data_IF_654242938387
#
_entry.id   IF_654242938387
#
_cell.length_a   1.000
_cell.length_b   1.000
_cell.length_c   1.000
_cell.angle_alpha   90.00
_cell.angle_beta   90.00
_cell.angle_gamma   90.00
#
_symmetry.space_group_name_H-M   'P 1'
#
loop_
_entity.id
_entity.type
_entity.pdbx_description
1 polymer ?
#
# COMPACT_ATOMS: atom_id res chain seq x y z
N UNK A 1 12.08 -13.46 -10.01
CA UNK A 1 11.28 -14.22 -10.15
C UNK A 1 9.81 -14.07 -10.21
N UNK A 2 8.90 -13.43 -9.87
CA UNK A 2 7.40 -12.78 -9.32
C UNK A 2 7.50 -11.98 -10.94
N UNK A 3 8.16 -11.32 -10.98
CA UNK A 3 8.45 -9.99 -12.03
C UNK A 3 8.14 -10.68 -13.64
N UNK A 4 9.32 -11.53 -14.03
CA UNK A 4 9.49 -11.84 -15.03
C UNK A 4 8.27 -13.29 -15.28
N UNK A 5 7.63 -13.87 -14.49
CA UNK A 5 6.56 -14.60 -14.85
C UNK A 5 5.34 -13.79 -14.82
N UNK A 6 5.43 -13.01 -14.50
CA UNK A 6 3.91 -12.18 -14.34
C UNK A 6 4.49 -11.15 -15.80
N UNK A 7 5.35 -10.91 -15.96
CA UNK A 7 5.84 -10.20 -17.48
C UNK A 7 6.07 -11.25 -18.89
N UNK A 8 5.50 -12.71 -18.83
CA UNK A 8 5.77 -13.76 -19.72
C UNK A 8 4.21 -13.89 -19.82
N UNK A 9 3.17 -13.22 -18.92
CA UNK A 9 1.85 -13.89 -18.92
C UNK A 9 1.26 -14.12 -20.15
N UNK A 10 0.74 -15.02 -20.94
CA UNK A 10 -0.43 -14.56 -21.80
C UNK A 10 -1.62 -15.10 -21.56
N UNK A 11 -2.76 -15.32 -22.25
CA UNK A 11 -3.70 -15.64 -22.33
C UNK A 11 -3.98 -17.09 -21.66
N UNK A 12 -3.12 -18.12 -21.92
CA UNK A 12 -2.72 -19.38 -21.09
C UNK A 12 -2.01 -19.08 -19.54
N UNK A 13 -2.29 -18.13 -18.60
CA UNK A 13 -1.72 -18.04 -17.54
C UNK A 13 -2.56 -18.27 -16.83
N UNK A 14 -2.00 -19.03 -15.72
CA UNK A 14 -2.37 -19.39 -14.63
C UNK A 14 -1.64 -19.39 -13.32
N UNK A 15 -2.86 -19.99 -12.61
CA UNK A 15 -2.05 -19.96 -10.97
C UNK A 15 -1.00 -20.36 -10.80
N UNK A 16 -0.74 -22.05 -11.16
CA UNK A 16 0.85 -22.80 -11.39
C UNK A 16 1.98 -22.13 -12.13
N UNK A 17 1.56 -20.99 -12.79
CA UNK A 17 2.84 -20.72 -13.60
C UNK A 17 3.74 -19.69 -12.49
N UNK A 18 3.22 -19.16 -11.19
CA UNK A 18 4.11 -18.59 -10.55
C UNK A 18 4.12 -19.78 -9.07
N UNK A 19 3.51 -20.19 -8.76
CA UNK A 19 3.85 -21.38 -8.00
C UNK A 19 5.32 -22.63 -8.51
N UNK A 20 5.05 -22.75 -10.21
CA UNK A 20 6.20 -23.54 -10.11
C UNK A 20 7.45 -22.34 -10.72
N UNK A 21 7.42 -21.37 -10.52
CA UNK A 21 8.70 -20.10 -10.54
C UNK A 21 9.05 -19.91 -8.78
N UNK A 22 8.31 -20.19 -8.41
CA UNK A 22 8.49 -20.50 -6.31
C UNK A 22 8.75 -21.74 -5.78
N UNK A 23 8.61 -22.77 -6.88
CA UNK A 23 9.17 -23.81 -6.41
C UNK A 23 10.39 -24.49 -5.28
N UNK A 24 11.79 -23.48 -5.44
CA UNK A 24 12.37 -23.92 -4.77
C UNK A 24 12.16 -23.02 -2.96
N UNK A 25 10.88 -21.85 -3.55
CA UNK A 25 10.81 -21.08 -2.17
C UNK A 25 9.63 -21.83 -1.18
N UNK A 26 8.87 -22.83 -1.71
CA UNK A 26 7.85 -23.55 -1.06
C UNK A 26 7.83 -23.49 0.26
N UNK A 27 9.08 -23.86 0.74
CA UNK A 27 9.33 -24.45 2.66
C UNK A 27 10.24 -23.15 3.11
N UNK A 28 10.32 -21.89 2.14
CA UNK A 28 10.85 -20.98 2.90
C UNK A 28 10.11 -19.76 3.17
N UNK A 29 8.81 -19.83 2.55
CA UNK A 29 7.90 -18.41 2.26
C UNK A 29 6.73 -19.10 2.75
N UNK A 30 5.41 -18.02 3.52
CA UNK A 30 4.45 -18.44 3.94
C UNK A 30 3.52 -18.87 3.03
N UNK A 31 2.37 -19.69 3.04
CA UNK A 31 1.36 -20.53 2.14
C UNK A 31 0.87 -19.19 1.57
N UNK A 32 0.20 -18.20 2.06
CA UNK A 32 -0.58 -16.98 1.36
C UNK A 32 0.66 -15.94 0.10
N UNK A 33 1.79 -16.38 0.71
CA UNK A 33 2.91 -15.99 -0.47
C UNK A 33 3.11 -17.03 -1.57
N UNK A 34 3.33 -18.27 -1.42
CA UNK A 34 3.17 -18.99 -2.12
C UNK A 34 2.20 -19.28 -3.59
N UNK A 35 0.68 -18.91 -2.93
CA UNK A 35 -0.28 -19.01 -3.90
C UNK A 35 -0.79 -17.64 -4.27
N UNK A 36 0.66 -17.16 -4.84
CA UNK A 36 0.54 -15.23 -5.41
C UNK A 36 -0.10 -15.54 -6.44
N UNK A 37 -0.12 -16.87 -7.15
CA UNK A 37 -0.93 -17.23 -8.57
C UNK A 37 -2.56 -16.81 -8.62
N UNK A 38 -2.57 -17.98 -7.13
CA UNK A 38 -4.27 -17.69 -7.22
C UNK A 38 -4.74 -16.63 -6.97
N UNK A 39 -3.75 -15.42 -6.51
CA UNK A 39 -4.83 -13.99 -6.66
C UNK A 39 -4.38 -13.20 -7.10
N UNK A 40 -3.21 -13.79 -8.59
CA UNK A 40 -3.05 -12.91 -9.26
C UNK A 40 -4.34 -13.49 -11.10
N UNK A 41 -4.97 -14.07 -10.87
CA UNK A 41 -5.61 -15.07 -11.42
C UNK A 41 -7.34 -14.36 -11.29
N UNK A 42 -7.36 -13.81 -10.00
CA UNK A 42 -8.57 -13.20 -9.69
C UNK A 42 -8.92 -11.82 -10.29
N UNK A 43 -7.84 -11.00 -10.88
CA UNK A 43 -8.40 -9.82 -11.74
C UNK A 43 -8.59 -10.89 -13.13
N UNK A 44 -10.18 -9.60 -13.23
CA UNK A 44 -10.86 -10.16 -15.22
C UNK A 44 -10.07 -10.10 -15.79
N UNK A 45 -10.43 -10.76 -16.81
CA UNK A 45 -9.04 -11.10 -18.03
C UNK A 45 -8.96 -9.56 -18.84
N UNK A 46 -10.15 -8.65 -19.19
CA UNK A 46 -10.26 -7.47 -19.19
C UNK A 46 -8.80 -6.02 -18.50
N UNK A 47 -8.36 -6.48 -17.85
CA UNK A 47 -7.76 -6.19 -16.49
C UNK A 47 -6.73 -6.67 -16.03
N UNK A 48 -6.40 -7.97 -16.16
CA UNK A 48 -5.28 -8.70 -15.45
C UNK A 48 -4.24 -8.36 -16.02
N UNK A 49 -4.07 -7.92 -17.54
CA UNK A 49 -2.19 -7.40 -18.02
C UNK A 49 -2.38 -6.22 -17.00
N UNK A 50 -2.66 -5.81 -16.56
CA UNK A 50 -2.43 -3.69 -15.95
C UNK A 50 -2.22 -4.51 -14.22
N UNK A 51 -3.34 -5.21 -13.66
CA UNK A 51 -2.63 -5.63 -12.56
C UNK A 51 -1.49 -6.54 -12.15
N UNK A 52 -1.15 -7.53 -13.38
CA UNK A 52 0.03 -7.76 -13.30
C UNK A 52 1.34 -7.28 -13.57
N UNK A 53 1.35 -6.24 -14.34
CA UNK A 53 2.21 -5.18 -14.77
C UNK A 53 2.37 -5.08 -13.21
N UNK A 54 1.57 -4.16 -13.43
CA UNK A 54 1.74 -3.10 -11.77
C UNK A 54 2.40 -4.01 -10.47
N UNK A 55 1.77 -5.14 -10.48
CA UNK A 55 2.81 -6.48 -9.29
C UNK A 55 4.02 -6.91 -9.45
N UNK A 56 4.15 -7.03 -11.01
CA UNK A 56 5.63 -7.38 -11.72
C UNK A 56 6.56 -6.09 -11.05
N UNK A 57 6.40 -4.75 -11.51
CA UNK A 57 6.57 -3.44 -11.05
C UNK A 57 7.26 -3.20 -9.58
N UNK A 58 6.16 -3.52 -8.51
CA UNK A 58 6.19 -3.93 -7.23
C UNK A 58 7.15 -4.59 -6.55
N UNK A 59 6.69 -5.97 -7.18
CA UNK A 59 7.65 -7.13 -6.89
C UNK A 59 9.48 -6.69 -7.04
N UNK A 60 9.65 -6.49 -8.14
CA UNK A 60 11.47 -5.29 -8.25
C UNK A 60 11.91 -4.46 -7.69
N UNK A 61 10.70 -3.64 -7.15
CA UNK A 61 11.15 -2.54 -5.96
C UNK A 61 11.26 -3.43 -4.65
N UNK A 62 10.18 -3.86 -4.11
CA UNK A 62 10.40 -4.48 -3.08
C UNK A 62 11.50 -5.43 -2.98
N UNK A 63 11.66 -5.86 -3.98
CA UNK A 63 13.42 -6.74 -3.97
C UNK A 63 14.53 -5.57 -4.09
N UNK A 64 14.44 -4.71 -4.75
CA UNK A 64 15.62 -3.70 -4.49
C UNK A 64 15.88 -3.20 -3.47
N UNK A 65 14.48 -3.14 -2.39
CA UNK A 65 14.17 -2.73 -0.88
C UNK A 65 15.18 -3.67 0.17
N UNK A 66 14.65 -4.78 -0.36
CA UNK A 66 15.07 -5.83 0.19
C UNK A 66 16.37 -5.97 0.42
N UNK A 67 17.18 -6.11 -0.87
CA UNK A 67 18.52 -6.18 -1.24
C UNK A 67 19.41 -5.30 -0.38
N UNK A 68 19.41 -4.03 -0.29
CA UNK A 68 19.59 -2.77 0.65
C UNK A 68 19.31 -3.35 2.07
N UNK A 69 18.84 -4.00 2.57
CA UNK A 69 18.30 -4.41 3.94
C UNK A 69 17.20 -3.04 4.86
N UNK A 70 16.65 -2.63 3.48
CA UNK A 70 15.49 -1.09 3.78
C UNK A 70 16.60 -0.14 4.41
N UNK A 71 17.69 0.31 4.16
CA UNK A 71 18.48 0.78 4.56
C UNK A 71 18.09 2.85 3.82
N UNK A 72 17.12 2.93 4.23
CA UNK A 72 16.59 4.59 4.27
C UNK A 72 17.04 5.60 4.49
N UNK A 73 18.35 6.68 4.00
CA UNK A 73 19.22 7.15 4.07
C UNK A 73 18.64 8.69 4.11
N UNK A 74 18.25 9.11 3.18
CA UNK A 74 17.34 10.51 2.66
C UNK A 74 15.96 10.39 2.26
N UNK A 75 15.34 11.63 2.27
CA UNK A 75 13.98 11.99 2.67
C UNK A 75 13.54 11.31 1.01
N UNK A 76 14.80 11.38 -0.08
CA UNK A 76 14.06 10.83 -1.18
C UNK A 76 13.72 9.07 -1.36
N UNK A 77 15.07 8.32 -0.57
CA UNK A 77 15.18 7.26 -0.30
C UNK A 77 13.43 6.84 0.47
N UNK A 78 12.99 7.59 1.71
CA UNK A 78 11.87 7.33 1.70
C UNK A 78 10.32 7.37 1.22
N UNK A 79 10.51 8.45 0.23
CA UNK A 79 10.03 8.81 -1.16
C UNK A 79 10.22 7.52 -1.70
N UNK A 80 11.27 6.76 -2.57
CA UNK A 80 11.00 5.86 -3.29
C UNK A 80 10.58 4.41 -2.52
N UNK A 81 10.96 4.49 -1.16
CA UNK A 81 10.21 2.95 -0.72
C UNK A 81 8.96 3.06 -0.13
N UNK A 82 8.26 4.09 0.01
CA UNK A 82 6.65 4.30 0.08
C UNK A 82 5.93 4.34 -1.15
N UNK A 83 6.57 4.82 -2.39
CA UNK A 83 6.01 4.81 -3.80
C UNK A 83 6.64 3.57 -3.49
N UNK A 84 7.24 2.56 -3.87
CA UNK A 84 7.35 1.21 -4.18
C UNK A 84 6.03 0.06 -3.72
N UNK A 85 6.09 0.49 -2.20
CA UNK A 85 5.43 -0.59 -1.40
C UNK A 85 3.92 -0.02 -1.09
N UNK A 86 3.63 1.00 -1.58
CA UNK A 86 2.09 2.23 -1.43
C UNK A 86 1.53 2.98 -2.28
N UNK A 87 2.74 3.77 -2.58
CA UNK A 87 2.32 4.95 -4.10
C UNK A 87 1.78 4.24 -4.97
N UNK A 88 2.61 3.30 -5.77
CA UNK A 88 2.47 2.23 -6.74
C UNK A 88 0.70 1.91 -6.79
N UNK A 89 0.45 1.35 -5.70
CA UNK A 89 -1.07 0.74 -5.47
C UNK A 89 -1.83 1.71 -5.51
N UNK A 90 -1.82 3.18 -5.15
CA UNK A 90 -2.81 4.49 -5.06
C UNK A 90 -2.60 4.59 -6.88
N UNK A 91 -1.85 4.31 -7.72
CA UNK A 91 -1.79 3.93 -9.16
C UNK A 91 -2.68 2.88 -9.68
N UNK A 92 -2.32 1.80 -8.93
CA UNK A 92 -3.22 0.60 -9.80
C UNK A 92 -4.73 1.09 -9.49
N UNK A 93 -5.03 1.09 -7.97
CA UNK A 93 -6.64 1.47 -7.95
C UNK A 93 -6.83 2.69 -8.90
N UNK A 94 -6.40 3.41 -8.62
CA UNK A 94 -7.04 4.69 -9.86
C UNK A 94 -6.93 3.96 -11.29
N UNK A 95 -6.55 3.59 -11.59
CA UNK A 95 -6.40 2.72 -12.87
C UNK A 95 -7.87 1.57 -12.87
N UNK A 96 -7.81 0.55 -11.78
CA UNK A 96 -9.02 -0.05 -11.92
C UNK A 96 -10.29 0.74 -11.63
N UNK A 97 -10.61 2.01 -10.95
CA UNK A 97 -11.44 2.88 -10.63
C UNK A 97 -12.18 3.16 -12.11
N UNK A 98 -10.64 3.71 -12.88
CA UNK A 98 -11.08 4.09 -14.44
C UNK A 98 -11.48 3.21 -15.22
N UNK A 99 -11.05 1.79 -15.19
CA UNK A 99 -11.57 0.58 -15.65
C UNK A 99 -13.24 0.13 -15.76
N UNK A 100 -13.40 0.45 -13.96
CA UNK A 100 -14.77 -0.26 -13.56
C UNK A 100 -15.83 0.73 -13.96
N UNK A 101 -15.92 2.54 -13.34
CA UNK A 101 -16.88 2.72 -13.89
C UNK A 101 -16.14 3.94 -14.69
N UNK A 102 -15.29 4.80 -14.78
CA UNK A 102 -14.64 5.60 -15.33
C UNK A 102 -14.71 6.97 -14.59
N UNK A 103 -14.31 6.21 -13.01
CA UNK A 103 -13.61 7.47 -12.19
C UNK A 103 -12.63 8.11 -12.87
N UNK A 104 -12.12 9.25 -12.83
CA UNK A 104 -11.07 10.19 -13.04
C UNK A 104 -10.08 10.38 -11.55
N UNK A 105 -8.75 9.99 -11.63
CA UNK A 105 -8.13 10.81 -10.42
C UNK A 105 -7.20 11.55 -10.86
N UNK A 106 -6.40 12.59 -9.33
CA UNK A 106 -5.70 12.86 -9.96
C UNK A 106 -4.36 12.15 -9.23
N UNK A 107 -3.98 11.47 -10.20
CA UNK A 107 -2.48 10.23 -9.53
C UNK A 107 -1.18 11.16 -9.03
N UNK A 108 -0.96 12.34 -8.56
CA UNK A 108 -0.38 12.21 -7.59
C UNK A 108 -0.78 12.57 -6.10
N UNK A 109 -1.82 12.81 -5.97
CA UNK A 109 -3.03 12.24 -5.06
C UNK A 109 -2.73 11.28 -4.75
N UNK A 110 -3.09 10.20 -5.58
CA UNK A 110 -3.01 8.60 -5.11
C UNK A 110 -1.98 8.33 -4.66
N UNK A 111 -0.47 8.77 -5.34
CA UNK A 111 0.67 8.41 -4.87
C UNK A 111 0.97 8.59 -3.45
N UNK A 112 0.11 10.13 -2.95
CA UNK A 112 0.08 10.57 -1.84
C UNK A 112 -0.65 10.19 -0.61
N UNK A 113 -1.87 9.40 -0.95
CA UNK A 113 -2.93 8.35 -0.42
C UNK A 113 -2.03 7.14 0.12
N UNK A 114 -1.06 6.49 -1.02
CA UNK A 114 -0.54 5.05 -0.30
C UNK A 114 0.59 5.46 0.32
N UNK A 115 1.54 6.72 -0.22
CA UNK A 115 2.54 7.25 0.70
C UNK A 115 2.20 7.33 2.57
N UNK A 116 1.05 8.50 2.04
CA UNK A 116 0.54 8.94 3.76
C UNK A 116 0.14 7.68 4.49
N UNK A 117 -0.97 6.45 4.14
CA UNK A 117 -0.97 5.67 4.64
C UNK A 117 0.10 4.59 5.29
N UNK A 118 1.05 4.19 3.98
CA UNK A 118 2.74 3.87 4.56
C UNK A 118 3.06 4.43 5.87
N UNK A 119 3.23 5.47 5.83
CA UNK A 119 3.94 7.03 6.77
C UNK A 119 3.56 6.63 7.77
N UNK A 120 2.19 6.61 7.76
CA UNK A 120 1.51 6.31 9.31
C UNK A 120 1.84 4.59 9.96
N UNK A 121 1.79 3.73 9.17
CA UNK A 121 2.25 2.32 9.23
C UNK A 121 3.75 2.14 9.82
N UNK A 122 4.79 2.72 9.37
CA UNK A 122 5.96 3.32 9.71
C UNK A 122 5.93 3.82 11.49
N UNK A 123 5.10 5.30 11.30
CA UNK A 123 5.43 5.82 12.97
C UNK A 123 5.07 4.43 13.56
N UNK A 124 3.94 4.09 12.80
CA UNK A 124 3.10 2.89 14.53
C UNK A 124 3.98 2.20 14.69
N UNK A 125 4.63 1.13 14.13
CA UNK A 125 5.26 -0.02 14.18
C UNK A 125 7.19 0.78 14.53
N UNK A 126 7.38 1.56 14.24
CA UNK A 126 9.06 2.04 14.41
C UNK A 126 9.58 1.03 15.51
N UNK A 127 8.73 1.18 16.59
CA UNK A 127 9.77 0.40 18.17
C UNK A 127 9.76 -1.26 17.28
N UNK A 128 9.35 -1.84 16.88
CA UNK A 128 8.88 -3.03 16.14
C UNK A 128 9.84 -3.16 15.57
N UNK A 129 10.19 -2.01 14.70
CA UNK A 129 11.05 -2.51 12.84
C UNK A 129 12.38 -2.64 13.54
N UNK A 130 12.25 -1.79 14.66
CA UNK A 130 13.75 -1.45 15.43
C UNK A 130 14.70 -2.58 16.06
N UNK A 131 13.53 -3.41 16.31
CA UNK A 131 13.62 -4.72 17.18
C UNK A 131 13.96 -5.66 15.91
N UNK A 132 13.77 -5.34 14.97
CA UNK A 132 14.11 -6.30 13.86
C UNK A 132 15.07 -6.03 12.90
N UNK A 133 16.05 -4.99 13.72
CA UNK A 133 17.33 -4.25 12.78
C UNK A 133 16.89 -3.08 11.58
N UNK A 134 15.69 -3.08 11.36
CA UNK A 134 15.14 -1.80 10.42
C UNK A 134 14.65 -0.71 11.00
N UNK A 135 15.54 0.54 10.22
CA UNK A 135 14.80 1.68 10.78
C UNK A 135 14.08 2.68 9.33
N UNK A 136 13.16 2.98 9.18
CA UNK A 136 12.76 3.66 7.97
C UNK A 136 12.62 4.78 8.07
N UNK A 137 13.41 5.73 9.25
CA UNK A 137 13.05 6.74 8.98
C UNK A 137 14.31 7.02 8.18
N UNK A 138 14.63 7.94 7.11
CA UNK A 138 15.76 9.03 6.83
C UNK A 138 16.99 8.94 8.53
N UNK A 139 18.29 8.95 7.55
CA UNK A 139 19.42 9.34 8.75
C UNK A 139 19.55 10.60 9.62
N UNK A 140 19.17 10.97 10.75
CA UNK A 140 19.02 11.61 11.47
C UNK A 140 17.51 12.48 11.71
N UNK A 141 16.49 11.69 10.69
CA UNK A 141 15.07 11.98 11.47
C UNK A 141 14.88 12.42 12.50
N UNK A 142 14.20 13.30 12.81
CA UNK A 142 13.38 12.90 14.37
C UNK A 142 11.57 12.62 14.07
N UNK A 143 11.19 11.65 15.06
CA UNK A 143 10.14 11.45 15.12
C UNK A 143 8.43 12.45 14.76
N UNK A 144 9.56 13.83 15.09
CA UNK A 144 8.48 14.93 14.72
C UNK A 144 8.60 15.45 13.01
N UNK A 145 9.58 14.48 12.41
CA UNK A 145 10.08 14.92 11.28
C UNK A 145 9.06 14.10 10.20
N UNK A 146 9.11 12.93 10.90
CA UNK A 146 8.45 11.61 10.15
C UNK A 146 6.43 11.84 10.32
N UNK A 147 6.14 12.23 11.89
CA UNK A 147 4.96 13.04 11.52
C UNK A 147 4.76 13.94 10.53
N UNK A 148 5.34 14.83 10.42
CA UNK A 148 5.23 15.94 9.39
C UNK A 148 4.94 15.43 7.79
N UNK A 149 5.77 14.36 7.59
CA UNK A 149 5.56 13.91 6.72
C UNK A 149 4.41 12.91 6.07
N UNK A 150 4.09 12.52 7.20
CA UNK A 150 2.88 11.66 7.61
C UNK A 150 1.86 12.30 7.07
N UNK A 151 1.53 13.70 7.75
CA UNK A 151 0.77 14.51 7.85
C UNK A 151 0.72 15.34 6.44
N UNK A 152 2.04 15.44 5.40
CA UNK A 152 2.07 16.13 4.24
C UNK A 152 1.02 15.38 3.34
N UNK A 153 1.94 14.07 3.36
CA UNK A 153 0.83 13.03 2.26
C UNK A 153 -0.57 12.63 2.53
N UNK A 154 -1.05 12.70 4.16
CA UNK A 154 -2.37 12.08 4.17
C UNK A 154 -3.24 13.45 3.52
N UNK A 155 -2.63 15.32 3.00
CA UNK A 155 -3.41 15.73 3.17
C UNK A 155 -3.41 15.77 1.37
N UNK A 156 -2.94 14.99 0.82
CA UNK A 156 -2.88 14.77 -0.62
C UNK A 156 -3.66 13.44 -0.56
N UNK A 157 -3.76 12.32 0.21
CA UNK A 157 -5.01 11.50 0.29
C UNK A 157 -6.19 12.16 0.76
N UNK A 158 -6.38 13.27 1.57
CA UNK A 158 -8.19 14.21 1.92
C UNK A 158 -8.43 14.59 0.14
N UNK A 159 -7.43 14.71 -0.33
CA UNK A 159 -7.67 16.07 -1.54
C UNK A 159 -7.82 14.94 -2.82
N UNK A 160 -7.26 13.55 -2.85
CA UNK A 160 -7.78 12.43 -3.30
C UNK A 160 -9.20 12.11 -3.17
N UNK A 161 -9.49 11.80 -1.47
CA UNK A 161 -11.01 11.68 -1.67
C UNK A 161 -12.11 12.64 -1.66
N UNK A 162 -11.64 13.45 -1.38
CA UNK A 162 -12.60 14.69 -1.66
C UNK A 162 -12.98 15.28 -3.11
N UNK A 163 -11.76 14.55 -4.01
CA UNK A 163 -12.19 14.42 -5.82
C UNK A 163 -13.56 13.69 -6.02
N UNK A 164 -13.51 12.21 -5.12
CA UNK A 164 -13.90 11.08 -5.61
C UNK A 164 -15.70 11.25 -5.59
N UNK A 165 -16.18 10.68 -7.09
CA UNK A 165 -17.82 10.59 -6.96
C UNK A 165 -17.86 9.78 -6.13
N UNK A 166 -19.10 9.97 -5.44
CA UNK A 166 -20.04 9.18 -4.89
C UNK A 166 -19.89 7.55 -5.64
N UNK A 167 -19.68 6.82 -4.74
CA UNK A 167 -19.45 5.44 -5.44
C UNK A 167 -17.90 4.67 -5.11
N UNK A 168 -17.91 3.35 -5.61
CA UNK A 168 -16.98 2.28 -4.72
C UNK A 168 -15.49 2.99 -3.96
N UNK A 169 -15.13 3.54 -5.23
CA UNK A 169 -13.80 4.32 -5.35
C UNK A 169 -13.92 5.15 -3.90
N UNK A 170 -14.86 6.19 -3.57
CA UNK A 170 -14.99 6.77 -1.76
C UNK A 170 -15.44 5.97 -1.44
N UNK A 171 -16.37 5.01 -0.70
CA UNK A 171 -15.91 4.17 -0.20
C UNK A 171 -15.22 3.43 0.17
N UNK A 172 -14.28 2.97 -0.75
CA UNK A 172 -13.16 2.08 -0.26
C UNK A 172 -11.96 2.86 0.16
N UNK A 173 -11.75 4.49 -0.16
CA UNK A 173 -11.04 5.00 0.26
C UNK A 173 -11.37 5.77 1.73
N UNK A 174 -12.81 6.05 2.07
CA UNK A 174 -12.85 6.45 3.43
C UNK A 174 -12.26 5.89 4.30
N UNK A 175 -12.97 4.64 4.42
CA UNK A 175 -12.39 3.34 5.88
C UNK A 175 -10.73 3.60 6.20
N UNK A 176 -9.58 3.49 5.17
CA UNK A 176 -8.32 3.56 5.37
C UNK A 176 -7.61 5.04 5.72
N UNK A 177 -8.26 5.91 5.15
CA UNK A 177 -8.32 7.07 5.26
C UNK A 177 -8.37 7.76 6.78
N UNK A 178 -9.62 7.63 7.18
CA UNK A 178 -9.90 7.56 8.41
C UNK A 178 -9.26 6.96 9.61
N UNK A 179 -8.86 5.78 9.68
CA UNK A 179 -8.11 4.85 10.51
C UNK A 179 -6.74 5.44 10.54
N UNK A 180 -6.04 6.21 9.45
CA UNK A 180 -4.66 6.61 9.71
C UNK A 180 -4.81 8.07 10.22
N UNK A 181 -5.63 8.93 10.00
CA UNK A 181 -5.86 10.15 10.89
C UNK A 181 -5.77 9.39 12.27
N UNK A 182 -6.95 8.96 12.51
CA UNK A 182 -7.11 8.11 14.04
C UNK A 182 -6.05 7.95 14.43
N UNK A 183 -5.02 6.89 13.79
CA UNK A 183 -3.79 6.41 14.41
C UNK A 183 -3.15 7.53 14.66
N UNK A 184 -2.71 8.83 13.00
CA UNK A 184 -1.62 9.69 13.51
C UNK A 184 -1.54 10.39 14.95
N UNK A 185 -3.18 10.66 14.94
CA UNK A 185 -3.64 11.15 16.27
C UNK A 185 -3.36 11.05 17.59
N UNK A 186 -3.83 9.57 17.47
CA UNK A 186 -3.37 8.44 18.65
C UNK A 186 -1.97 8.49 18.96
N UNK A 187 -0.93 8.66 18.33
CA UNK A 187 0.31 8.76 18.46
C UNK A 187 1.14 9.81 18.80
N UNK A 188 0.37 11.00 18.17
CA UNK A 188 0.18 12.40 18.61
C UNK A 188 0.42 12.42 20.37
N UNK A 189 -0.74 11.87 20.70
CA UNK A 189 -1.08 11.35 22.03
C UNK A 189 -0.23 10.80 22.76
N UNK A 190 1.07 9.70 22.62
CA UNK A 190 1.53 9.08 23.24
C UNK A 190 0.56 7.91 23.07
N UNK A 191 0.08 7.46 22.64
CA UNK A 191 -0.74 5.70 22.48
C UNK A 191 -0.50 5.32 21.30
N UNK A 192 0.03 3.97 21.70
CA UNK A 192 0.73 2.96 20.84
C UNK A 192 0.24 2.61 19.75
N UNK A 193 -1.52 2.29 20.06
CA UNK A 193 -2.16 1.75 19.20
C UNK A 193 -3.75 2.47 19.06
N UNK A 194 -4.45 2.09 17.96
CA UNK A 194 -5.70 2.01 17.96
C UNK A 194 -6.53 1.52 18.81
N UNK A 195 -7.50 1.15 19.67
CA UNK A 195 -8.12 0.28 20.89
C UNK A 195 -9.24 -0.53 19.37
N UNK A 196 -9.54 -1.53 19.63
CA UNK A 196 -10.47 -2.30 18.25
C UNK A 196 -11.80 -1.55 18.67
N UNK A 197 -12.27 -1.02 19.94
CA UNK A 197 -13.40 -0.31 20.11
C UNK A 197 -13.64 1.10 19.46
N UNK A 198 -12.48 1.83 19.44
CA UNK A 198 -12.47 3.10 18.19
C UNK A 198 -12.35 2.76 16.47
N UNK A 199 -11.82 1.45 16.50
CA UNK A 199 -11.95 0.59 15.45
C UNK A 199 -13.46 0.64 14.50
N UNK A 200 -14.02 -0.11 15.40
CA UNK A 200 -14.76 -0.06 15.46
C UNK A 200 -15.87 0.31 15.20
N UNK A 201 -16.27 1.85 16.01
CA UNK A 201 -16.82 2.93 16.08
C UNK A 201 -16.78 3.86 14.76
N UNK A 202 -15.50 3.71 14.33
CA UNK A 202 -14.91 4.73 13.16
C UNK A 202 -15.09 3.91 11.80
N UNK A 203 -15.33 2.52 12.03
CA UNK A 203 -15.77 1.73 10.51
C UNK A 203 -17.13 1.76 10.52
N UNK A 204 -18.30 1.95 11.64
CA UNK A 204 -19.60 1.93 11.98
C UNK A 204 -20.17 3.16 11.44
N UNK A 205 -19.72 4.41 11.84
CA UNK A 205 -19.58 5.78 11.49
C UNK A 205 -19.38 5.97 9.94
N UNK A 206 -18.47 5.45 9.48
CA UNK A 206 -18.73 5.59 8.17
C UNK A 206 -19.42 4.69 6.96
N UNK A 207 -19.84 3.14 7.52
CA UNK A 207 -20.74 2.57 6.92
C UNK A 207 -22.14 2.85 7.30
N UNK A 208 -22.31 3.80 7.77
CA UNK A 208 -23.82 4.15 8.41
C UNK A 208 -24.05 5.41 7.87
N UNK A 209 -23.34 6.48 7.12
CA UNK A 209 -24.07 7.56 6.92
C UNK A 209 -24.49 7.25 5.70
N UNK A 210 -25.24 7.81 5.10
CA UNK A 210 -25.90 7.56 3.71
C UNK A 210 -24.87 8.44 2.87
N UNK A 211 -24.83 7.78 1.88
CA UNK A 211 -24.23 8.50 0.94
C UNK A 211 -24.66 9.75 0.08
#
# INVERSE_FOLDING_TARGET
TISLTLQSATHEFTASDLATALSDYKDLIPEVSYRVGEWAVLAPEAIAPRVWDATAAMADRMAYWALLNWNVQTKADLDQYTFGVAGAVGLLLSDLWGWYDGTQTNRLHAIGFGRGLQAVNILRNHSEDLTRGVDFYPHGWTHEQMHTYARENLALADAYTASLPLGPALDFGRIPLALAHATLDALSHGEAKLSRTMVMNLVSQLTSAPA
#
